data_IF_015980177214
#
_entry.id   IF_015980177214
#
_cell.length_a   1.000
_cell.length_b   1.000
_cell.length_c   1.000
_cell.angle_alpha   90.00
_cell.angle_beta   90.00
_cell.angle_gamma   90.00
#
_symmetry.space_group_name_H-M   'P 1'
#
loop_
_entity.id
_entity.type
_entity.pdbx_description
1 polymer ?
#
# COMPACT_ATOMS: atom_id res chain seq x y z
N UNK A 1 -31.22 24.35 -15.96
CA UNK A 1 -29.54 23.85 -16.33
C UNK A 1 -28.60 24.82 -17.12
N UNK A 2 -27.53 25.33 -16.49
CA UNK A 2 -26.31 26.07 -16.89
C UNK A 2 -25.50 25.59 -16.60
N UNK A 3 -24.72 25.34 -18.05
CA UNK A 3 -23.42 24.95 -18.36
C UNK A 3 -22.29 26.62 -17.85
N UNK A 4 -21.51 26.41 -17.47
CA UNK A 4 -20.77 27.24 -17.04
C UNK A 4 -19.39 27.18 -17.48
N UNK A 5 -18.54 28.11 -18.52
CA UNK A 5 -16.93 28.00 -18.35
C UNK A 5 -16.16 28.67 -18.16
N UNK A 6 -15.19 28.77 -17.81
CA UNK A 6 -13.78 29.67 -17.17
C UNK A 6 -12.64 29.12 -17.75
N UNK A 7 -11.80 29.75 -18.47
CA UNK A 7 -10.26 29.42 -18.78
C UNK A 7 -9.42 30.11 -18.48
N UNK A 8 -8.39 30.24 -17.53
CA UNK A 8 -7.54 30.89 -17.21
C UNK A 8 -6.12 30.25 -17.84
N UNK A 9 -6.27 31.21 -18.71
CA UNK A 9 -4.35 30.88 -19.83
C UNK A 9 -3.27 31.97 -19.01
N UNK A 10 -3.40 32.54 -18.56
CA UNK A 10 -2.48 33.52 -17.74
C UNK A 10 -2.87 34.58 -17.12
N UNK A 11 -2.54 35.48 -15.93
CA UNK A 11 -2.67 36.33 -14.90
C UNK A 11 -3.15 35.88 -13.67
N UNK A 12 -3.84 36.72 -13.11
CA UNK A 12 -4.30 35.98 -10.97
C UNK A 12 -5.90 36.17 -11.90
N UNK A 13 -6.39 35.30 -10.79
CA UNK A 13 -7.94 34.97 -10.17
C UNK A 13 -7.61 34.98 -8.91
N UNK A 14 -8.43 35.64 -8.41
CA UNK A 14 -8.76 35.39 -7.03
C UNK A 14 -10.00 35.56 -6.27
N UNK A 15 -10.13 34.56 -5.46
CA UNK A 15 -12.01 34.49 -4.73
C UNK A 15 -11.81 34.14 -3.35
N UNK A 16 -12.99 34.53 -2.45
CA UNK A 16 -12.65 33.51 -1.15
C UNK A 16 -13.30 32.19 -0.89
N UNK A 17 -13.92 31.94 -2.31
CA UNK A 17 -14.38 30.41 -2.55
C UNK A 17 -15.10 30.27 -3.93
N UNK A 18 -14.73 29.36 -4.35
CA UNK A 18 -15.06 29.11 -5.57
C UNK A 18 -15.91 27.88 -6.00
N UNK A 19 -16.75 27.93 -6.86
CA UNK A 19 -17.84 27.18 -7.09
C UNK A 19 -17.48 26.53 -8.80
N UNK A 20 -17.81 25.34 -8.72
CA UNK A 20 -17.81 24.83 -10.03
C UNK A 20 -18.98 23.58 -9.69
N UNK A 21 -20.65 24.04 -11.07
CA UNK A 21 -21.54 23.30 -10.84
C UNK A 21 -22.24 22.97 -9.94
N UNK A 22 -23.19 24.08 -10.23
CA UNK A 22 -24.26 24.61 -9.34
C UNK A 22 -25.35 23.65 -9.56
N UNK A 23 -26.74 23.85 -8.50
CA UNK A 23 -27.67 22.86 -8.89
C UNK A 23 -28.08 22.33 -10.63
N UNK A 24 -27.82 21.48 -10.87
CA UNK A 24 -28.33 20.57 -12.15
C UNK A 24 -27.58 21.26 -12.91
N UNK A 25 -26.13 21.74 -13.15
CA UNK A 25 -25.36 22.59 -13.69
C UNK A 25 -23.91 21.72 -14.29
N UNK A 26 -23.73 22.04 -14.90
CA UNK A 26 -21.93 21.73 -15.34
C UNK A 26 -21.22 23.19 -14.98
N UNK A 27 -20.48 23.03 -14.60
CA UNK A 27 -18.68 23.86 -14.37
C UNK A 27 -17.60 23.41 -14.69
N UNK A 28 -16.99 23.81 -16.16
CA UNK A 28 -15.83 23.66 -16.40
C UNK A 28 -15.19 24.86 -16.31
N UNK A 29 -13.53 24.63 -15.34
CA UNK A 29 -12.12 25.39 -15.50
C UNK A 29 -11.39 24.94 -16.10
N UNK A 30 -10.96 25.23 -16.85
CA UNK A 30 -9.43 25.49 -17.92
C UNK A 30 -8.53 25.84 -17.39
N UNK A 31 -7.17 25.85 -16.53
CA UNK A 31 -6.49 26.05 -16.32
C UNK A 31 -4.84 25.77 -17.22
N UNK A 32 -4.11 26.55 -17.97
CA UNK A 32 -3.23 26.58 -18.50
C UNK A 32 -2.34 26.88 -18.84
N UNK A 33 -1.98 28.09 -17.57
CA UNK A 33 -1.12 28.96 -16.94
C UNK A 33 -1.97 29.86 -16.03
N UNK A 34 -1.29 31.07 -15.34
CA UNK A 34 -1.89 32.00 -14.58
C UNK A 34 -1.49 31.02 -13.12
N UNK A 35 -2.82 32.30 -12.47
CA UNK A 35 -2.51 31.67 -10.95
C UNK A 35 -3.86 31.81 -10.41
N UNK A 36 -4.51 30.67 -9.79
CA UNK A 36 -5.79 31.00 -9.07
C UNK A 36 -5.71 31.52 -7.62
N UNK A 37 -6.48 31.55 -6.82
CA UNK A 37 -6.27 31.53 -5.71
C UNK A 37 -7.45 31.63 -4.98
N UNK A 38 -7.75 30.85 -4.26
CA UNK A 38 -8.78 30.45 -3.65
C UNK A 38 -8.54 30.55 -2.06
N UNK A 39 -9.02 31.75 -1.49
CA UNK A 39 -8.50 31.80 0.07
C UNK A 39 -9.49 31.07 0.89
N UNK A 40 -10.36 30.45 0.75
CA UNK A 40 -11.05 29.18 1.91
C UNK A 40 -11.13 28.22 0.78
N UNK A 41 -12.37 27.85 0.28
CA UNK A 41 -12.95 26.60 -0.59
C UNK A 41 -13.14 26.57 -1.98
N UNK A 42 -12.76 25.53 -2.56
CA UNK A 42 -13.18 25.09 -3.92
C UNK A 42 -13.72 23.80 -3.96
N UNK A 43 -15.04 24.00 -4.50
CA UNK A 43 -16.00 23.55 -5.08
C UNK A 43 -16.31 22.94 -5.73
N UNK A 44 -15.98 21.47 -6.62
CA UNK A 44 -16.30 20.68 -7.43
C UNK A 44 -17.49 20.36 -7.34
N UNK A 45 -19.03 20.80 -7.51
CA UNK A 45 -20.20 20.30 -7.79
C UNK A 45 -20.21 21.02 -6.47
N UNK A 46 -21.54 21.89 -6.24
CA UNK A 46 -21.96 22.97 -5.33
C UNK A 46 -23.74 23.16 -5.31
N UNK A 47 -24.78 21.94 -4.76
CA UNK A 47 -26.05 21.89 -5.01
C UNK A 47 -26.73 21.37 -4.43
N UNK A 48 -27.77 22.26 -3.50
CA UNK A 48 -28.56 21.70 -2.59
C UNK A 48 -29.66 20.87 -2.81
N UNK A 49 -29.99 21.14 -4.46
CA UNK A 49 -30.92 20.88 -5.06
C UNK A 49 -31.12 19.36 -5.87
N UNK A 50 -30.41 19.18 -6.17
CA UNK A 50 -29.42 17.62 -7.37
C UNK A 50 -28.61 17.78 -8.05
N UNK A 51 -27.46 17.24 -8.59
CA UNK A 51 -26.91 16.54 -9.61
C UNK A 51 -26.06 17.61 -10.11
N UNK A 52 -25.34 18.91 -9.36
CA UNK A 52 -24.44 19.66 -9.90
C UNK A 52 -22.74 18.81 -9.90
N UNK A 53 -22.09 19.38 -11.50
CA UNK A 53 -21.03 18.56 -12.19
C UNK A 53 -20.11 19.98 -11.95
N UNK A 54 -18.77 19.09 -11.37
CA UNK A 54 -17.84 20.35 -11.00
C UNK A 54 -16.55 19.71 -12.18
N UNK A 55 -15.91 20.54 -13.01
CA UNK A 55 -14.63 19.97 -14.00
C UNK A 55 -13.66 20.96 -13.77
N UNK A 56 -12.49 20.56 -13.31
CA UNK A 56 -11.69 21.52 -13.18
C UNK A 56 -9.89 20.70 -13.60
N UNK A 57 -9.22 21.04 -15.17
CA UNK A 57 -8.98 20.95 -15.84
C UNK A 57 -7.45 21.33 -16.03
N UNK A 58 -6.09 21.38 -15.41
CA UNK A 58 -4.84 22.14 -14.88
C UNK A 58 -4.19 21.39 -15.77
N UNK A 59 -3.64 22.26 -16.90
CA UNK A 59 -2.16 21.80 -17.84
C UNK A 59 -1.09 22.48 -17.35
N UNK A 60 -1.05 23.67 -16.58
CA UNK A 60 -0.30 24.66 -16.12
C UNK A 60 -0.54 25.53 -14.85
N UNK A 61 0.39 26.35 -15.00
CA UNK A 61 -0.11 27.54 -13.64
C UNK A 61 0.14 26.96 -12.50
N UNK A 62 -0.45 27.75 -11.48
CA UNK A 62 -0.98 27.54 -9.95
C UNK A 62 -1.94 27.73 -9.68
N UNK A 63 -2.51 26.36 -9.11
CA UNK A 63 -3.67 26.97 -8.21
C UNK A 63 -3.66 26.25 -6.70
N UNK A 64 -3.77 27.59 -6.02
CA UNK A 64 -3.85 27.50 -4.81
C UNK A 64 -5.21 27.89 -3.60
N UNK A 65 -5.31 26.30 -2.99
CA UNK A 65 -6.71 26.61 -2.33
C UNK A 65 -6.39 26.39 -0.67
N UNK A 66 -6.62 27.52 -0.06
CA UNK A 66 -6.31 27.94 1.36
C UNK A 66 -6.64 27.04 2.49
N UNK A 67 -8.05 26.41 1.91
CA UNK A 67 -8.46 25.37 3.19
C UNK A 67 -9.09 23.91 2.84
N UNK A 68 -10.37 24.14 1.69
CA UNK A 68 -10.38 22.65 1.63
C UNK A 68 -10.73 22.72 -0.35
N UNK A 69 -10.20 21.90 -0.84
CA UNK A 69 -10.56 21.57 -2.14
C UNK A 69 -11.78 19.86 -1.90
N UNK A 70 -13.37 20.05 -2.51
CA UNK A 70 -14.26 19.42 -2.26
C UNK A 70 -14.58 19.01 -3.53
N UNK A 71 -14.79 17.95 -3.88
CA UNK A 71 -14.94 17.01 -5.62
C UNK A 71 -16.38 16.40 -5.31
N UNK A 72 -17.70 16.75 -5.56
CA UNK A 72 -18.34 15.71 -5.21
C UNK A 72 -18.97 15.38 -3.81
N UNK A 73 -19.73 17.19 -3.17
CA UNK A 73 -19.61 17.31 -1.84
C UNK A 73 -21.30 17.25 -1.00
N UNK A 74 -22.10 17.63 -1.75
CA UNK A 74 -23.17 17.83 -1.34
C UNK A 74 -24.79 17.25 -1.71
N UNK A 75 -24.71 16.42 -2.32
CA UNK A 75 -25.44 15.27 -2.45
C UNK A 75 -25.08 14.06 -2.95
N UNK A 76 -25.74 12.82 -3.19
CA UNK A 76 -25.27 11.34 -3.45
C UNK A 76 -25.38 11.81 -5.19
N UNK A 77 -26.08 12.50 -6.02
CA UNK A 77 -25.86 12.67 -7.40
C UNK A 77 -24.84 13.53 -7.51
N UNK A 78 -24.19 14.45 -6.58
CA UNK A 78 -22.91 15.44 -7.29
C UNK A 78 -22.09 14.54 -7.38
N UNK A 79 -20.87 15.06 -8.78
CA UNK A 79 -19.93 14.44 -9.16
C UNK A 79 -18.84 16.11 -9.22
N UNK A 80 -17.93 15.71 -9.09
CA UNK A 80 -16.47 16.18 -9.46
C UNK A 80 -15.48 15.65 -9.72
N UNK A 81 -14.84 16.27 -10.89
CA UNK A 81 -13.43 15.96 -11.75
C UNK A 81 -12.41 17.16 -11.47
N UNK A 82 -11.00 16.56 -11.08
CA UNK A 82 -10.22 17.45 -11.28
C UNK A 82 -9.37 16.70 -11.72
N UNK A 83 -8.65 17.06 -12.91
CA UNK A 83 -7.66 16.74 -14.15
C UNK A 83 -6.28 17.52 -13.97
N UNK A 84 -5.12 16.70 -13.25
CA UNK A 84 -4.26 17.49 -13.02
C UNK A 84 -3.11 16.75 -14.65
N UNK A 85 -2.81 17.50 -15.09
CA UNK A 85 -1.71 17.11 -16.31
C UNK A 85 0.24 17.81 -16.11
N UNK A 86 -0.24 19.11 -15.79
CA UNK A 86 0.77 20.07 -15.24
C UNK A 86 0.47 20.90 -14.31
N UNK A 87 1.52 21.89 -14.13
CA UNK A 87 1.28 22.70 -13.35
C UNK A 87 1.47 22.42 -11.47
N UNK A 88 1.13 22.93 -11.08
CA UNK A 88 1.05 23.10 -9.36
C UNK A 88 -0.12 23.35 -8.77
N UNK A 89 -0.82 22.13 -7.64
CA UNK A 89 -2.29 22.27 -7.16
C UNK A 89 -1.30 22.35 -5.58
N UNK A 90 -1.58 22.86 -4.65
CA UNK A 90 -1.66 23.32 -3.86
C UNK A 90 -2.88 23.70 -2.92
N UNK A 91 -3.15 22.61 -1.83
CA UNK A 91 -4.67 22.61 -0.75
C UNK A 91 -3.96 22.58 0.53
N UNK A 92 -4.86 22.53 1.75
CA UNK A 92 -4.82 22.57 2.96
C UNK A 92 -5.44 21.11 2.87
N UNK A 93 -6.65 20.69 2.70
CA UNK A 93 -7.16 19.54 2.84
C UNK A 93 -7.86 18.92 1.41
N UNK A 94 -8.22 17.63 0.88
CA UNK A 94 -8.83 17.37 -0.24
C UNK A 94 -9.58 16.24 0.09
N UNK A 95 -11.08 15.91 -0.71
CA UNK A 95 -11.74 15.61 -0.21
C UNK A 95 -12.18 15.17 -1.57
N UNK A 96 -12.09 13.82 -2.00
CA UNK A 96 -12.42 13.07 -3.12
C UNK A 96 -14.04 12.31 -2.99
N UNK A 97 -15.12 12.95 -2.82
CA UNK A 97 -16.57 12.09 -2.91
C UNK A 97 -17.17 12.25 -1.78
N UNK A 98 -17.29 13.39 -1.03
CA UNK A 98 -17.95 13.59 -0.05
C UNK A 98 -18.99 13.46 0.16
N UNK A 99 -19.77 12.89 -0.89
CA UNK A 99 -21.41 12.53 -0.50
C UNK A 99 -21.63 12.52 -1.72
N UNK A 100 -21.42 12.65 -2.99
CA UNK A 100 -21.36 11.89 -4.38
C UNK A 100 -20.06 11.48 -4.78
N UNK A 101 -19.96 11.55 -6.21
CA UNK A 101 -18.64 10.73 -6.67
C UNK A 101 -17.98 11.37 -7.13
N UNK A 102 -16.81 11.05 -6.68
CA UNK A 102 -15.68 12.20 -7.53
C UNK A 102 -14.52 11.52 -7.82
N UNK A 103 -13.42 12.05 -9.19
CA UNK A 103 -12.36 11.07 -9.55
C UNK A 103 -11.37 12.69 -9.67
N UNK A 104 -10.20 12.50 -9.05
CA UNK A 104 -8.89 13.09 -8.76
C UNK A 104 -8.02 12.45 -10.36
N UNK A 105 -7.48 12.84 -10.91
CA UNK A 105 -6.73 11.90 -11.73
C UNK A 105 -5.49 13.03 -12.11
N UNK A 106 -4.04 12.47 -11.86
CA UNK A 106 -3.22 12.98 -11.99
C UNK A 106 -2.54 12.51 -13.20
N UNK A 107 -1.77 12.79 -13.95
CA UNK A 107 -1.31 12.39 -15.48
C UNK A 107 0.70 13.60 -15.34
N UNK A 108 0.41 14.12 -14.32
CA UNK A 108 1.52 15.38 -14.43
C UNK A 108 1.51 16.21 -13.28
N UNK A 109 2.72 16.88 -13.71
CA UNK A 109 1.94 18.53 -12.48
C UNK A 109 2.94 17.84 -10.90
N UNK A 110 2.39 18.47 -10.02
CA UNK A 110 2.55 18.70 -8.48
C UNK A 110 0.82 18.89 -7.95
N UNK A 111 0.65 17.89 -6.96
CA UNK A 111 -0.14 18.42 -5.86
C UNK A 111 -0.03 18.19 -4.57
N UNK A 112 0.19 19.14 -3.58
CA UNK A 112 0.85 19.66 -2.55
C UNK A 112 -0.52 19.66 -1.40
N UNK A 113 -0.81 18.81 -0.88
CA UNK A 113 -1.76 18.40 0.63
C UNK A 113 -1.41 18.74 1.53
N UNK A 114 -1.32 19.94 2.49
CA UNK A 114 -0.06 20.06 3.35
C UNK A 114 -1.28 19.36 4.78
N UNK A 115 -2.26 19.33 4.67
CA UNK A 115 -3.43 18.66 5.48
C UNK A 115 -3.81 17.18 5.07
N UNK A 116 -4.51 16.97 4.60
CA UNK A 116 -5.13 15.68 5.35
C UNK A 116 -5.56 15.13 3.46
N UNK A 117 -5.67 14.21 2.69
CA UNK A 117 -5.99 13.32 1.60
C UNK A 117 -7.35 12.78 1.79
N UNK A 118 -8.45 12.94 1.87
CA UNK A 118 -9.38 11.73 2.08
C UNK A 118 -9.69 11.46 0.66
N UNK A 119 -10.25 10.03 0.66
CA UNK A 119 -10.73 9.52 -0.66
C UNK A 119 -11.93 8.38 -0.32
N UNK A 120 -13.18 8.76 -0.91
CA UNK A 120 -14.57 7.71 -0.66
C UNK A 120 -15.48 8.49 -0.20
N UNK A 121 -16.32 7.91 -0.72
CA UNK A 121 -17.89 8.82 -0.50
C UNK A 121 -18.85 7.13 -0.07
N UNK A 122 -19.92 8.25 0.58
CA UNK A 122 -20.92 7.40 1.57
C UNK A 122 -21.95 6.70 0.42
N UNK A 123 -22.00 6.70 -0.58
CA UNK A 123 -22.86 5.76 -1.16
C UNK A 123 -21.97 5.38 -2.25
N UNK A 124 -23.13 4.36 -3.29
CA UNK A 124 -22.44 3.50 -4.29
C UNK A 124 -21.51 4.09 -5.25
N UNK A 125 -21.02 4.85 -5.39
CA UNK A 125 -20.10 5.91 -5.96
C UNK A 125 -19.19 6.69 -5.29
N UNK A 126 -17.81 5.79 -4.99
CA UNK A 126 -16.80 6.04 -4.28
C UNK A 126 -15.75 7.65 -4.67
N UNK A 127 -15.46 7.89 -3.98
CA UNK A 127 -13.79 8.98 -4.55
C UNK A 127 -12.83 7.63 -4.98
N UNK A 128 -11.84 8.50 -6.47
CA UNK A 128 -11.41 7.87 -7.03
C UNK A 128 -10.04 8.92 -7.04
N UNK A 129 -8.94 8.66 -6.66
CA UNK A 129 -7.75 8.81 -6.75
C UNK A 129 -6.56 8.24 -7.93
N UNK A 130 -6.78 8.51 -9.45
CA UNK A 130 -5.79 7.90 -10.24
C UNK A 130 -4.46 8.46 -10.25
N UNK A 131 -3.04 7.97 -10.22
CA UNK A 131 -2.36 9.16 -9.83
C UNK A 131 -0.96 7.98 -11.18
N UNK A 132 -0.88 8.26 -12.48
CA UNK A 132 -0.17 7.94 -13.50
C UNK A 132 1.51 8.69 -13.52
N UNK A 133 1.18 9.78 -13.28
CA UNK A 133 3.01 10.56 -13.22
C UNK A 133 2.59 11.85 -12.18
N UNK A 134 3.82 12.61 -12.49
CA UNK A 134 3.76 13.74 -11.48
C UNK A 134 4.14 13.44 -10.01
N UNK A 135 4.05 14.46 -8.88
CA UNK A 135 4.15 14.48 -7.87
C UNK A 135 2.92 14.38 -6.70
N UNK A 136 2.64 13.92 -5.60
CA UNK A 136 1.32 13.73 -4.91
C UNK A 136 2.25 13.63 -3.97
N UNK A 137 2.15 14.69 -2.77
CA UNK A 137 2.81 14.81 -1.22
C UNK A 137 1.24 15.29 -0.66
N UNK A 138 1.14 14.35 0.80
CA UNK A 138 0.22 14.77 1.87
C UNK A 138 0.85 14.75 2.91
N UNK A 139 0.49 15.33 4.29
CA UNK A 139 0.68 14.79 5.33
C UNK A 139 -0.23 13.41 5.79
N UNK A 140 -1.02 13.39 5.58
CA UNK A 140 -2.10 12.38 6.35
C UNK A 140 -2.69 11.88 4.69
N UNK A 141 -3.20 10.64 5.20
CA UNK A 141 -4.23 10.13 4.05
C UNK A 141 -5.10 8.88 4.14
N UNK A 142 -6.35 9.36 4.05
CA UNK A 142 -7.36 8.34 4.55
C UNK A 142 -8.27 7.55 3.25
N UNK A 143 -8.05 6.41 2.75
CA UNK A 143 -8.24 5.90 1.57
C UNK A 143 -9.95 4.78 2.26
N UNK A 144 -10.87 5.05 2.29
CA UNK A 144 -12.06 4.45 2.81
C UNK A 144 -12.61 5.31 4.39
N UNK A 145 -13.01 6.21 4.56
CA UNK A 145 -13.07 6.47 6.03
C UNK A 145 -14.91 7.18 6.13
N UNK A 146 -15.01 6.68 7.77
CA UNK A 146 -16.80 6.73 7.75
C UNK A 146 -17.58 6.49 7.23
N UNK A 147 -17.32 5.11 7.14
CA UNK A 147 -18.78 4.45 6.15
C UNK A 147 -18.15 4.46 4.83
N UNK A 148 -17.54 4.75 3.90
CA UNK A 148 -17.04 5.25 2.97
C UNK A 148 -16.10 4.47 2.16
N UNK A 149 -16.81 4.12 0.58
CA UNK A 149 -15.64 3.66 -0.12
C UNK A 149 -15.01 4.42 -0.84
N UNK A 150 -13.21 4.14 -1.01
CA UNK A 150 -12.11 5.18 -1.47
C UNK A 150 -11.36 4.02 -2.45
N UNK A 151 -11.03 4.12 -3.75
CA UNK A 151 -9.94 3.80 -4.25
C UNK A 151 -8.91 4.53 -5.28
N UNK A 152 -7.88 4.01 -4.27
CA UNK A 152 -6.84 4.78 -5.00
C UNK A 152 -5.53 3.91 -5.86
N UNK A 153 -5.42 4.32 -7.38
CA UNK A 153 -4.50 3.47 -8.12
C UNK A 153 -3.54 4.56 -8.82
N UNK A 154 -2.14 3.98 -8.44
CA UNK A 154 -0.98 4.45 -8.94
C UNK A 154 -0.44 3.46 -9.90
N UNK A 155 -0.22 4.51 -10.75
CA UNK A 155 0.37 3.56 -12.44
C UNK A 155 1.54 3.83 -12.49
N UNK A 156 2.21 5.04 -11.92
CA UNK A 156 3.76 5.65 -11.95
C UNK A 156 3.32 6.97 -10.95
N UNK A 157 4.31 7.26 -11.35
CA UNK A 157 4.92 9.12 -10.42
C UNK A 157 5.47 8.59 -9.10
N UNK A 158 5.38 9.68 -8.17
CA UNK A 158 5.77 9.68 -6.81
C UNK A 158 4.45 10.03 -5.75
N UNK A 159 4.47 9.05 -4.94
CA UNK A 159 3.63 9.25 -3.38
C UNK A 159 4.34 9.32 -2.41
N UNK A 160 4.26 10.84 -1.53
CA UNK A 160 4.85 11.12 -0.57
C UNK A 160 3.88 11.22 0.75
N UNK A 161 3.46 10.38 1.62
CA UNK A 161 2.77 10.85 2.61
C UNK A 161 3.99 10.63 4.10
N UNK A 162 3.85 12.22 4.63
CA UNK A 162 4.75 12.05 5.46
C UNK A 162 4.68 12.03 6.78
N UNK A 163 3.52 11.33 7.08
CA UNK A 163 2.76 10.98 8.71
C UNK A 163 2.04 9.62 8.33
N UNK A 164 0.99 9.51 7.92
CA UNK A 164 -0.02 8.40 8.29
C UNK A 164 -0.68 7.97 6.70
N UNK A 165 -0.64 6.98 6.48
CA UNK A 165 -1.47 6.39 5.14
C UNK A 165 -2.44 5.32 5.71
N UNK A 166 -3.61 4.96 5.73
CA UNK A 166 -4.71 4.55 5.99
C UNK A 166 -5.61 3.81 4.89
N UNK A 167 -5.48 2.72 4.40
CA UNK A 167 -6.58 2.16 3.93
C UNK A 167 -7.92 0.93 4.39
N UNK A 168 -8.53 1.80 5.05
CA UNK A 168 -9.94 1.45 5.71
C UNK A 168 -10.14 0.98 6.97
N UNK A 169 -10.78 2.78 7.22
CA UNK A 169 -10.12 3.20 8.82
C UNK A 169 -11.62 3.81 9.08
N UNK A 170 -12.14 4.07 10.85
CA UNK A 170 -12.24 4.71 11.17
C UNK A 170 -14.25 4.11 11.85
N UNK A 171 -14.92 3.19 10.41
CA UNK A 171 -16.04 2.37 10.73
C UNK A 171 -15.95 1.12 10.29
N UNK A 172 -17.05 0.04 10.46
CA UNK A 172 -17.15 -1.04 10.24
C UNK A 172 -17.51 -1.37 8.47
N UNK A 173 -17.91 -0.28 7.96
CA UNK A 173 -18.54 -0.55 6.98
C UNK A 173 -18.02 0.47 5.80
N UNK A 174 -16.79 1.46 6.23
CA UNK A 174 -15.67 1.59 5.42
C UNK A 174 -14.97 0.69 4.97
N UNK A 175 -14.85 0.59 3.64
CA UNK A 175 -13.55 -0.08 2.83
C UNK A 175 -12.69 0.93 1.89
N UNK A 176 -11.62 0.97 2.02
CA UNK A 176 -10.04 1.19 1.25
C UNK A 176 -9.86 0.50 0.34
N UNK A 177 -9.43 0.68 -0.90
CA UNK A 177 -8.20 -0.45 -2.07
C UNK A 177 -6.90 0.95 -2.18
N UNK A 178 -6.11 0.47 -2.47
CA UNK A 178 -4.84 0.83 -2.61
C UNK A 178 -4.36 -0.26 -3.75
N UNK A 179 -4.07 0.44 -5.10
CA UNK A 179 -3.30 -0.35 -5.89
C UNK A 179 -2.22 -0.11 -6.41
N UNK A 180 -0.96 -0.73 -6.58
CA UNK A 180 0.04 0.02 -7.17
C UNK A 180 0.89 -1.29 -7.77
N UNK A 181 1.11 -0.49 -9.22
CA UNK A 181 1.72 -1.65 -10.17
C UNK A 181 2.86 -0.66 -11.04
N UNK A 182 3.36 0.65 -10.40
CA UNK A 182 4.44 1.23 -10.99
C UNK A 182 4.74 2.48 -10.03
N UNK A 183 5.95 3.19 -10.02
CA UNK A 183 5.92 4.45 -9.52
C UNK A 183 6.60 4.42 -8.13
N UNK A 184 6.82 4.87 -7.02
CA UNK A 184 7.27 5.15 -5.83
C UNK A 184 6.36 5.49 -5.01
N UNK A 185 5.96 4.65 -4.11
CA UNK A 185 5.01 5.42 -2.84
C UNK A 185 5.91 5.16 -1.34
N UNK A 186 6.21 6.13 -0.82
CA UNK A 186 7.24 6.80 0.11
C UNK A 186 6.30 7.02 1.32
N UNK A 187 5.92 6.11 2.11
CA UNK A 187 5.67 6.33 3.67
C UNK A 187 5.82 6.14 4.62
N UNK A 188 5.28 7.12 5.79
CA UNK A 188 6.43 6.96 7.12
C UNK A 188 5.46 5.83 8.14
N UNK A 189 4.24 5.94 8.07
CA UNK A 189 3.64 4.72 8.45
C UNK A 189 2.04 4.42 8.07
N UNK A 190 2.04 3.23 7.31
CA UNK A 190 1.21 2.44 6.42
C UNK A 190 0.60 1.51 7.12
N UNK A 191 -0.90 1.79 7.65
CA UNK A 191 -1.50 1.03 8.09
C UNK A 191 -2.99 0.63 6.70
N UNK A 192 -3.30 -0.76 7.07
CA UNK A 192 -4.05 -1.70 5.95
C UNK A 192 -4.58 -2.28 7.01
N UNK A 193 -6.26 -1.66 6.75
CA UNK A 193 -7.39 -2.42 7.77
C UNK A 193 -7.55 -2.80 9.31
N UNK A 194 -6.92 -1.40 9.76
CA UNK A 194 -6.70 -1.27 10.99
C UNK A 194 -8.14 -1.24 11.66
N UNK A 195 -9.45 -0.71 11.20
CA UNK A 195 -10.19 -1.01 12.09
C UNK A 195 -11.89 -1.01 11.18
N UNK A 196 -11.33 -1.12 10.11
CA UNK A 196 -12.57 -1.63 8.56
C UNK A 196 -11.13 -1.92 7.38
N UNK A 197 -12.10 -2.30 6.60
CA UNK A 197 -11.84 -3.83 5.44
C UNK A 197 -10.92 -2.62 4.73
N UNK A 198 -9.30 -2.94 4.62
CA UNK A 198 -8.47 -2.57 3.74
C UNK A 198 -7.74 -3.44 2.88
N UNK A 199 -7.27 -3.01 1.76
CA UNK A 199 -7.12 -3.57 0.53
C UNK A 199 -5.53 -2.95 -0.12
N UNK A 200 -4.45 -3.91 0.13
CA UNK A 200 -3.34 -3.32 -0.60
C UNK A 200 -3.04 -4.41 -1.91
N UNK A 201 -3.20 -3.91 -2.85
CA UNK A 201 -2.57 -4.32 -3.94
C UNK A 201 -1.33 -4.01 -4.51
N UNK A 202 -0.46 -5.14 -4.68
CA UNK A 202 1.20 -4.97 -5.61
C UNK A 202 0.61 -6.00 -6.66
N UNK A 203 0.59 -4.82 -7.79
CA UNK A 203 0.10 -6.00 -9.07
C UNK A 203 1.30 -5.97 -10.33
N UNK A 204 2.39 -5.53 -9.87
CA UNK A 204 3.52 -5.57 -10.62
C UNK A 204 5.11 -5.44 -9.81
N UNK A 205 5.83 -6.12 -9.84
CA UNK A 205 7.44 -5.96 -9.59
C UNK A 205 8.00 -4.44 -9.81
N UNK A 206 7.56 -3.70 -10.94
CA UNK A 206 7.76 -2.34 -10.69
C UNK A 206 7.74 -1.60 -9.74
N UNK A 207 6.44 -1.65 -9.20
CA UNK A 207 6.34 -1.08 -7.85
C UNK A 207 7.65 -0.93 -6.47
N UNK A 208 7.68 0.41 -6.66
CA UNK A 208 8.63 0.87 -5.35
C UNK A 208 7.97 1.05 -4.35
N UNK A 209 8.04 0.60 -3.20
CA UNK A 209 7.56 1.33 -1.71
C UNK A 209 8.24 1.23 -1.02
N UNK A 210 8.60 2.29 0.27
CA UNK A 210 9.48 2.73 1.09
C UNK A 210 8.55 3.08 2.25
N UNK A 211 8.74 2.18 3.31
CA UNK A 211 8.54 2.28 4.75
C UNK A 211 9.17 2.58 5.50
N UNK A 212 8.76 3.99 6.35
CA UNK A 212 9.80 4.43 7.41
C UNK A 212 9.63 4.61 8.91
N UNK A 213 8.92 4.18 9.24
CA UNK A 213 8.58 3.91 10.77
C UNK A 213 7.62 2.30 11.15
N UNK A 214 6.50 2.44 10.45
CA UNK A 214 5.57 1.18 10.44
C UNK A 214 4.87 0.78 9.25
N UNK A 215 4.95 -0.72 9.14
CA UNK A 215 3.73 -1.03 8.35
C UNK A 215 3.11 -2.36 9.14
N UNK A 216 1.64 -1.61 9.22
CA UNK A 216 0.35 -2.44 9.98
C UNK A 216 -0.39 -3.09 9.43
N UNK A 217 -0.76 -4.63 9.04
CA UNK A 217 -1.13 -5.35 8.90
C UNK A 217 -2.57 -5.73 9.80
N UNK A 218 -3.85 -4.43 9.86
CA UNK A 218 -4.74 -4.60 11.04
C UNK A 218 -5.37 -5.81 10.72
N UNK A 219 -6.78 -6.19 11.66
CA UNK A 219 -7.98 -7.31 11.70
C UNK A 219 -8.70 -7.33 10.31
N UNK A 220 -9.20 -6.46 9.78
CA UNK A 220 -9.79 -6.44 8.43
C UNK A 220 -8.28 -5.90 7.00
N UNK A 221 -7.57 -6.42 7.62
CA UNK A 221 -6.51 -6.11 6.09
C UNK A 221 -6.91 -7.27 5.09
N UNK A 222 -6.66 -7.09 3.53
CA UNK A 222 -6.24 -7.99 2.56
C UNK A 222 -4.84 -7.37 2.03
N UNK A 223 -3.78 -8.33 1.81
CA UNK A 223 -2.51 -8.29 0.63
C UNK A 223 -2.94 -9.23 -0.15
N UNK A 224 -2.45 -8.62 -1.45
CA UNK A 224 -1.92 -9.31 -2.06
C UNK A 224 -1.06 -8.69 -3.05
N UNK A 225 0.46 -9.13 -2.97
CA UNK A 225 1.42 -9.05 -4.13
C UNK A 225 1.89 -10.15 -5.60
N UNK A 226 2.46 -9.46 -6.54
CA UNK A 226 2.59 -10.53 -7.26
C UNK A 226 4.35 -11.25 -7.45
N UNK A 227 4.48 -12.16 -7.49
CA UNK A 227 6.39 -12.26 -7.69
C UNK A 227 6.98 -11.20 -7.84
N UNK A 228 7.91 -11.34 -7.04
CA UNK A 228 9.43 -10.08 -7.06
C UNK A 228 8.47 -8.62 -6.68
N UNK A 229 7.16 -8.82 -6.27
CA UNK A 229 7.22 -7.58 -5.29
C UNK A 229 7.96 -7.50 -4.27
N UNK A 230 8.27 -6.36 -3.78
CA UNK A 230 9.32 -5.31 -2.87
C UNK A 230 8.65 -4.32 -1.96
N UNK A 231 8.44 -4.72 -0.56
CA UNK A 231 8.63 -3.48 0.15
C UNK A 231 10.27 -3.22 0.87
N UNK A 232 10.37 -1.79 0.83
CA UNK A 232 11.41 -1.52 1.73
C UNK A 232 11.29 -0.93 3.09
N UNK A 233 11.86 -1.36 3.91
CA UNK A 233 12.06 -1.74 5.23
C UNK A 233 12.60 -0.63 5.60
N UNK A 234 12.86 1.30 6.17
CA UNK A 234 14.22 2.28 6.36
C UNK A 234 14.34 2.42 7.88
N UNK A 235 14.26 1.77 8.86
CA UNK A 235 13.98 1.79 10.20
C UNK A 235 12.49 1.57 10.60
N UNK A 236 12.11 0.38 10.25
CA UNK A 236 10.68 0.01 10.62
C UNK A 236 10.06 -1.01 10.84
N UNK A 237 9.20 -0.81 11.97
CA UNK A 237 8.61 -1.90 12.27
C UNK A 237 7.80 -2.56 11.41
N UNK A 238 7.22 -3.85 12.09
CA UNK A 238 6.45 -4.37 10.94
C UNK A 238 5.15 -5.38 12.66
N UNK A 239 4.12 -4.94 12.35
CA UNK A 239 2.86 -5.13 13.10
C UNK A 239 1.87 -6.04 12.03
N UNK A 240 1.79 -7.23 12.55
CA UNK A 240 0.44 -7.99 11.79
C UNK A 240 -0.48 -8.54 13.17
N UNK A 241 -1.64 -7.83 12.72
CA UNK A 241 -2.70 -7.58 13.79
C UNK A 241 -3.81 -8.48 13.37
N UNK A 242 -3.29 -9.13 12.13
CA UNK A 242 -4.37 -9.91 11.16
C UNK A 242 -4.56 -11.20 11.94
N UNK A 243 -5.93 -12.03 12.25
CA UNK A 243 -6.28 -13.05 12.65
C UNK A 243 -6.08 -14.11 11.41
N UNK A 244 -6.29 -13.86 10.14
CA UNK A 244 -6.13 -14.60 8.79
C UNK A 244 -5.13 -14.59 7.91
N UNK A 245 -4.47 -15.38 7.82
CA UNK A 245 -3.68 -15.71 6.92
C UNK A 245 -4.10 -15.50 5.30
N UNK A 246 -4.87 -16.10 5.02
CA UNK A 246 -5.69 -15.91 3.83
C UNK A 246 -5.69 -14.77 3.44
N UNK A 247 -6.26 -13.33 3.90
CA UNK A 247 -6.37 -12.41 3.89
C UNK A 247 -4.93 -11.95 3.60
N UNK A 248 -4.00 -12.35 4.03
CA UNK A 248 -2.17 -12.10 3.52
C UNK A 248 -1.22 -13.44 2.66
N UNK A 249 -2.02 -13.51 1.69
CA UNK A 249 -1.88 -14.25 1.00
C UNK A 249 -0.44 -14.27 -0.08
N UNK A 250 -0.51 -12.77 -0.31
CA UNK A 250 0.29 -11.98 -0.97
C UNK A 250 1.78 -11.79 -0.44
N UNK A 251 2.08 -12.51 1.31
CA UNK A 251 2.96 -12.17 1.78
C UNK A 251 4.03 -13.36 1.40
N UNK A 252 3.43 -14.75 0.48
CA UNK A 252 4.36 -15.55 -0.08
C UNK A 252 4.96 -15.32 -1.05
N UNK A 253 4.13 -13.97 -2.22
CA UNK A 253 5.50 -13.27 -3.10
C UNK A 253 6.15 -11.96 -2.77
N UNK A 254 6.25 -11.53 -1.79
CA UNK A 254 6.52 -10.46 -1.17
C UNK A 254 8.38 -10.65 -0.82
N UNK A 255 8.94 -9.60 -0.90
CA UNK A 255 10.38 -9.87 -0.72
C UNK A 255 9.52 -8.24 0.32
N UNK A 256 10.47 -8.80 1.67
CA UNK A 256 10.42 -7.83 2.71
C UNK A 256 11.75 -7.77 3.28
N UNK A 257 12.07 -5.66 2.59
CA UNK A 257 13.81 -5.38 2.47
C UNK A 257 13.85 -4.85 3.88
N UNK A 258 14.79 -5.21 5.60
CA UNK A 258 15.29 -4.47 6.38
C UNK A 258 16.63 -3.85 5.85
N UNK A 259 16.68 -1.96 5.87
CA UNK A 259 17.75 -1.68 5.37
C UNK A 259 17.77 -0.23 6.19
N UNK A 260 17.42 -0.09 7.50
CA UNK A 260 17.25 1.34 8.03
C UNK A 260 18.63 1.27 8.91
N UNK A 261 19.45 0.18 8.32
CA UNK A 261 21.10 1.21 9.11
C UNK A 261 21.71 0.59 10.48
N UNK A 262 22.57 0.90 10.84
CA UNK A 262 23.20 0.12 12.43
C UNK A 262 22.58 0.83 13.58
N UNK A 263 21.62 1.64 13.49
CA UNK A 263 20.84 2.69 14.88
C UNK A 263 19.97 1.59 15.32
N UNK A 264 18.99 1.74 14.47
CA UNK A 264 17.12 1.18 14.86
C UNK A 264 17.69 -0.16 14.48
N UNK A 265 16.89 -1.33 15.23
CA UNK A 265 16.61 -2.37 15.46
C UNK A 265 15.17 -2.38 15.35
N UNK A 266 14.85 -2.81 14.36
CA UNK A 266 13.51 -3.24 13.50
C UNK A 266 12.32 -4.58 14.38
N UNK A 267 11.53 -4.12 15.05
CA UNK A 267 10.47 -4.85 15.52
C UNK A 267 9.64 -5.78 14.39
N UNK A 268 9.77 -6.75 14.33
CA UNK A 268 9.07 -7.82 13.69
C UNK A 268 7.83 -8.93 14.63
N UNK A 269 6.62 -8.26 14.50
CA UNK A 269 5.55 -9.23 14.61
C UNK A 269 5.61 -10.71 14.12
N UNK A 270 5.60 -11.78 15.03
CA UNK A 270 4.97 -12.78 13.69
C UNK A 270 3.86 -13.44 13.90
N UNK A 271 3.46 -14.40 13.34
CA UNK A 271 2.30 -14.50 13.20
C UNK A 271 1.53 -15.68 12.92
N UNK A 272 2.74 -16.72 12.62
CA UNK A 272 2.61 -18.27 12.19
C UNK A 272 1.95 -18.70 13.24
N UNK A 273 1.74 -19.96 13.39
CA UNK A 273 1.41 -21.01 13.94
C UNK A 273 2.69 -21.82 13.96
N UNK A 274 3.49 -22.07 15.00
CA UNK A 274 5.40 -23.07 15.22
C UNK A 274 4.44 -24.55 14.83
N UNK A 275 4.35 -24.77 13.82
CA UNK A 275 4.18 -25.87 13.29
C UNK A 275 5.78 -26.95 13.17
N UNK A 276 6.88 -26.47 13.61
CA UNK A 276 8.41 -26.93 13.81
C UNK A 276 8.91 -26.89 12.01
N UNK A 277 10.02 -27.35 11.96
CA UNK A 277 10.21 -27.68 10.45
C UNK A 277 9.78 -28.69 9.79
N UNK A 278 8.81 -28.14 9.34
CA UNK A 278 7.93 -28.50 8.65
C UNK A 278 7.42 -28.11 7.15
N UNK A 279 7.12 -28.57 5.78
CA UNK A 279 6.32 -27.52 4.64
C UNK A 279 5.15 -27.24 5.39
N UNK A 280 4.39 -27.81 6.07
CA UNK A 280 2.97 -27.45 6.64
C UNK A 280 2.90 -25.88 7.28
N UNK A 281 3.76 -25.50 7.35
CA UNK A 281 3.93 -24.44 8.08
C UNK A 281 4.10 -23.00 6.93
N UNK A 282 4.04 -23.14 5.45
CA UNK A 282 4.50 -22.65 4.55
C UNK A 282 2.69 -22.46 4.12
N UNK A 283 1.76 -23.56 4.31
CA UNK A 283 0.26 -23.06 4.04
C UNK A 283 -0.77 -22.53 4.92
N UNK A 284 -1.39 -21.35 4.59
CA UNK A 284 -2.29 -20.28 4.83
C UNK A 284 -1.41 -20.08 6.47
N UNK A 285 -0.28 -19.65 6.52
CA UNK A 285 -0.31 -20.00 8.25
C UNK A 285 1.04 -17.95 7.72
N UNK A 286 0.90 -17.10 7.33
CA UNK A 286 1.45 -15.88 7.33
C UNK A 286 2.99 -15.99 6.45
N UNK A 287 3.32 -17.10 6.39
CA UNK A 287 4.71 -17.12 5.37
C UNK A 287 5.21 -16.09 4.11
N UNK A 288 6.18 -15.80 4.60
CA UNK A 288 7.16 -14.59 3.81
C UNK A 288 7.69 -15.33 2.61
N UNK A 289 7.57 -14.71 1.58
CA UNK A 289 8.28 -14.80 0.26
C UNK A 289 9.87 -14.54 0.37
N UNK A 290 9.90 -13.60 0.91
CA UNK A 290 11.37 -13.32 1.13
C UNK A 290 11.68 -12.45 2.01
N UNK A 291 12.67 -12.61 3.12
CA UNK A 291 12.92 -11.97 4.21
C UNK A 291 14.31 -11.51 3.74
N UNK A 292 14.84 -10.44 3.71
CA UNK A 292 16.13 -9.44 3.15
C UNK A 292 16.43 -8.63 4.60
N UNK A 293 17.99 -8.69 5.13
CA UNK A 293 17.61 -8.57 6.11
C UNK A 293 19.83 -7.61 5.42
N UNK A 294 19.77 -6.44 4.87
CA UNK A 294 20.31 -5.85 4.13
C UNK A 294 20.29 -5.48 2.66
N UNK A 295 20.36 -4.46 2.16
CA UNK A 295 20.16 -4.12 0.63
C UNK A 295 20.90 -2.57 0.53
N UNK A 296 20.66 -1.54 0.54
CA UNK A 296 21.37 -0.44 0.30
C UNK A 296 21.70 0.32 1.37
N UNK A 297 21.76 -0.19 2.63
CA UNK A 297 22.22 -0.11 4.28
C UNK A 297 22.06 -1.65 4.89
N UNK A 298 22.67 -1.65 6.35
CA UNK A 298 22.53 -2.82 7.17
C UNK A 298 20.63 -3.38 7.69
N UNK A 299 20.78 -3.93 7.37
CA UNK A 299 18.78 -4.31 8.20
C UNK A 299 19.72 -4.78 9.31
N UNK A 300 19.02 -4.60 10.47
CA UNK A 300 18.94 -4.90 11.96
C UNK A 300 16.83 -5.46 12.10
N UNK A 301 16.71 -6.16 12.91
CA UNK A 301 15.13 -6.78 13.13
C UNK A 301 15.49 -7.50 14.54
N UNK A 302 14.35 -7.37 15.02
CA UNK A 302 14.21 -8.03 16.08
C UNK A 302 12.69 -9.08 15.93
N UNK A 303 12.82 -9.92 16.55
CA UNK A 303 10.98 -10.91 16.34
C UNK A 303 10.68 -10.32 17.52
N UNK A 304 9.11 -10.15 17.66
CA UNK A 304 8.43 -10.22 18.79
C UNK A 304 6.95 -10.84 18.22
N UNK A 305 6.58 -11.09 19.51
CA UNK A 305 4.80 -11.77 19.73
C UNK A 305 4.13 -10.86 20.63
N UNK A 306 3.69 -10.45 20.23
CA UNK A 306 2.80 -8.50 20.97
C UNK A 306 1.56 -9.03 20.47
N UNK A 307 0.68 -9.90 19.20
CA UNK A 307 -0.53 -10.48 18.72
C UNK A 307 -0.96 -11.86 19.23
N UNK A 308 -1.79 -11.90 19.26
CA UNK A 308 -2.14 -13.76 19.33
C UNK A 308 -2.89 -13.59 17.16
N UNK A 309 -2.20 -13.85 16.46
CA UNK A 309 -2.67 -13.76 15.19
C UNK A 309 -3.55 -15.15 14.68
N UNK A 310 -3.55 -16.12 15.75
CA UNK A 310 -3.67 -17.49 15.91
C UNK A 310 -4.98 -17.80 17.03
N UNK A 311 -6.05 -16.81 17.02
CA UNK A 311 -7.65 -16.96 18.23
C UNK A 311 -8.00 -18.15 18.22
N UNK A 312 -8.00 -19.22 17.51
CA UNK A 312 -8.51 -20.41 17.55
C UNK A 312 -7.18 -21.95 18.17
N UNK A 313 -5.99 -21.31 17.58
CA UNK A 313 -4.82 -22.14 18.64
C UNK A 313 -4.21 -22.00 19.59
N UNK A 314 -3.88 -23.23 20.61
CA UNK A 314 -2.85 -22.48 21.51
C UNK A 314 -1.05 -23.00 21.36
N UNK A 315 -0.21 -22.33 21.60
CA UNK A 315 0.83 -22.35 21.49
C UNK A 315 2.26 -21.20 21.22
N UNK A 316 3.13 -21.14 20.89
CA UNK A 316 3.85 -20.42 20.07
C UNK A 316 4.05 -19.68 19.15
N UNK A 317 4.06 -18.23 18.43
CA UNK A 317 4.09 -18.33 17.05
C UNK A 317 5.62 -18.13 16.96
N UNK A 318 5.82 -18.47 15.31
CA UNK A 318 6.92 -18.85 14.82
C UNK A 318 6.52 -17.97 13.21
N UNK A 319 8.10 -17.53 12.90
CA UNK A 319 8.39 -16.84 11.29
C UNK A 319 8.37 -18.40 10.35
N UNK A 320 7.78 -18.65 9.25
CA UNK A 320 7.84 -19.22 7.93
C UNK A 320 8.46 -17.74 7.23
N UNK A 321 9.84 -18.12 6.38
CA UNK A 321 10.43 -17.41 5.24
C UNK A 321 10.58 -18.77 4.00
N UNK A 322 10.10 -18.39 2.88
CA UNK A 322 10.36 -19.50 2.16
C UNK A 322 12.07 -19.00 1.43
N UNK A 323 12.72 -17.78 1.40
CA UNK A 323 13.90 -17.61 1.36
C UNK A 323 14.68 -16.22 2.66
N UNK A 324 15.57 -16.46 2.89
CA UNK A 324 16.23 -15.71 4.02
C UNK A 324 17.50 -15.30 3.42
N UNK A 325 17.54 -13.87 3.21
CA UNK A 325 18.69 -13.35 2.85
C UNK A 325 19.06 -12.23 4.04
N UNK A 326 21.05 -12.70 4.85
CA UNK A 326 21.07 -11.82 5.69
C UNK A 326 22.72 -10.98 5.06
N UNK A 327 22.56 -10.37 4.41
CA UNK A 327 23.98 -9.41 4.21
C UNK A 327 24.64 -8.92 5.50
N UNK A 328 25.49 -8.63 4.74
CA UNK A 328 27.28 -8.56 5.71
C UNK A 328 27.03 -7.78 6.41
N UNK A 329 26.97 -7.84 8.10
CA UNK A 329 26.84 -6.41 8.82
C UNK A 329 25.29 -6.61 9.66
N UNK A 330 24.53 -7.28 8.99
CA UNK A 330 23.23 -7.31 9.36
C UNK A 330 22.79 -8.02 10.34
N UNK A 331 21.98 -7.56 11.15
CA UNK A 331 21.55 -8.36 12.70
C UNK A 331 19.89 -8.87 12.75
N UNK A 332 19.90 -10.33 13.20
CA UNK A 332 18.65 -10.94 13.44
C UNK A 332 18.67 -11.76 14.90
N UNK A 333 17.74 -10.73 15.74
CA UNK A 333 17.27 -10.92 16.94
C UNK A 333 16.24 -12.47 17.14
N UNK A 334 16.19 -13.05 16.81
CA UNK A 334 15.32 -14.05 16.96
C UNK A 334 14.15 -14.16 18.80
N UNK A 335 15.01 -13.24 19.52
CA UNK A 335 14.36 -12.78 20.97
C UNK A 335 13.17 -14.06 21.63
N UNK A 336 13.94 -15.59 21.62
CA UNK A 336 13.47 -16.53 21.80
C UNK A 336 12.34 -17.30 20.74
N UNK A 337 11.88 -16.64 20.09
CA UNK A 337 11.48 -17.75 19.09
C UNK A 337 11.65 -18.28 18.04
N UNK A 338 10.78 -18.71 16.76
CA UNK A 338 11.54 -19.52 16.08
C UNK A 338 11.10 -19.23 14.75
N UNK A 339 12.67 -19.24 13.75
CA UNK A 339 12.43 -19.04 12.39
C UNK A 339 12.87 -20.14 11.90
N UNK A 340 11.76 -20.32 10.65
CA UNK A 340 12.31 -22.02 9.99
C UNK A 340 11.73 -21.61 8.22
N UNK A 341 12.82 -21.47 7.63
CA UNK A 341 13.23 -21.41 6.27
C UNK A 341 13.88 -22.43 5.46
N UNK A 342 13.49 -21.94 3.97
CA UNK A 342 13.75 -23.11 3.09
C UNK A 342 15.30 -23.26 1.98
N UNK A 343 14.92 -21.36 1.99
CA UNK A 343 16.26 -21.68 1.06
C UNK A 343 17.19 -20.25 1.58
N UNK A 344 18.11 -19.48 1.61
CA UNK A 344 18.90 -18.33 1.71
C UNK A 344 20.51 -18.38 1.38
N UNK A 345 20.68 -17.07 1.96
CA UNK A 345 22.61 -16.38 1.95
C UNK A 345 22.58 -15.69 2.96
N UNK A 346 23.09 -16.43 4.29
CA UNK A 346 23.53 -16.16 5.30
C UNK A 346 24.95 -15.33 4.96
N UNK A 347 25.58 -14.19 5.13
CA UNK A 347 26.59 -13.47 5.11
C UNK A 347 27.39 -14.17 6.45
N UNK A 348 28.63 -14.71 6.67
CA UNK A 348 29.45 -14.59 8.06
C UNK A 348 29.31 -13.60 8.82
N UNK A 349 29.34 -12.47 8.46
CA UNK A 349 29.34 -10.86 9.13
C UNK A 349 28.39 -10.82 9.41
N UNK A 350 26.65 -11.86 9.35
CA UNK A 350 25.66 -11.13 9.80
C UNK A 350 25.94 -11.99 11.25
N UNK A 351 25.23 -11.29 12.39
CA UNK A 351 24.72 -12.02 13.55
C UNK A 351 23.15 -12.13 13.66
N UNK A 352 23.33 -13.16 14.28
CA UNK A 352 21.80 -13.79 14.89
C UNK A 352 21.87 -14.49 16.20
N UNK A 353 21.29 -13.90 16.73
CA UNK A 353 20.80 -13.91 18.10
C UNK A 353 19.94 -14.52 18.76
N UNK A 354 19.14 -15.56 19.87
CA UNK A 354 18.72 -15.43 20.73
C UNK A 354 16.90 -16.50 20.34
N UNK A 355 17.14 -17.76 20.08
CA UNK A 355 16.05 -18.22 19.24
C UNK A 355 16.58 -19.41 18.74
N UNK A 356 15.51 -20.44 17.66
CA UNK A 356 15.88 -21.34 17.13
C UNK A 356 15.77 -20.57 15.41
N UNK A 357 16.82 -20.73 14.28
CA UNK A 357 16.75 -20.55 13.48
C UNK A 357 16.97 -21.85 12.78
N UNK A 358 16.11 -22.67 11.67
CA UNK A 358 16.05 -23.46 11.44
C UNK A 358 15.78 -23.84 10.01
N UNK A 359 16.84 -24.38 8.98
CA UNK A 359 16.32 -24.42 7.56
C UNK A 359 15.71 -25.93 7.78
N UNK A 360 14.28 -25.45 7.14
CA UNK A 360 13.44 -26.73 6.27
C UNK A 360 13.78 -28.19 5.49
N UNK A 361 14.29 -29.16 5.79
CA UNK A 361 14.62 -30.27 4.94
C UNK A 361 13.67 -29.90 3.48
N UNK A 362 14.58 -30.20 2.39
CA UNK A 362 13.79 -30.34 1.20
C UNK A 362 12.91 -31.99 1.38
N UNK A 363 11.79 -31.88 1.00
CA UNK A 363 10.92 -33.54 1.14
C UNK A 363 12.33 -34.63 0.60
N UNK A 364 12.54 -35.79 1.39
CA UNK A 364 13.62 -36.85 0.49
C UNK A 364 12.65 -37.43 -0.75
N UNK A 365 11.59 -36.70 -1.29
CA UNK A 365 10.30 -37.43 -2.36
C UNK A 365 11.19 -36.97 -3.31
N UNK A 366 11.89 -36.28 -3.19
CA UNK A 366 12.81 -35.52 -4.73
C UNK A 366 14.07 -36.26 -4.95
N UNK A 367 14.83 -36.71 -3.93
CA UNK A 367 15.76 -38.12 -4.19
C UNK A 367 15.44 -39.25 -4.57
N UNK A 368 14.05 -39.66 -3.98
CA UNK A 368 13.02 -41.15 -4.34
C UNK A 368 13.00 -40.90 -5.93
N UNK A 369 12.69 -39.82 -6.63
CA UNK A 369 12.48 -39.42 -7.75
C UNK A 369 13.52 -39.57 -9.13
N UNK A 370 15.01 -38.56 -8.22
CA UNK A 370 16.21 -39.29 -8.46
C UNK A 370 16.90 -40.29 -9.28
N UNK A 371 16.25 -41.24 -7.49
CA UNK A 371 16.84 -42.68 -7.55
C UNK A 371 16.19 -43.70 -8.55
N UNK A 372 14.67 -43.50 -8.42
CA UNK A 372 13.59 -44.39 -9.25
C UNK A 372 14.02 -43.99 -10.56
N UNK A 373 14.68 -42.87 -11.52
CA UNK A 373 15.24 -43.24 -12.74
C UNK A 373 16.11 -44.15 -12.84
N UNK A 374 17.06 -43.84 -11.77
CA UNK A 374 18.38 -44.97 -11.49
C UNK A 374 17.77 -46.51 -11.93
N UNK A 375 17.15 -46.66 -11.02
CA UNK A 375 16.70 -48.05 -10.50
C UNK A 375 15.92 -48.76 -11.84
N UNK A 376 15.57 -47.99 -12.19
CA UNK A 376 14.58 -48.54 -13.82
C UNK A 376 15.14 -48.86 -15.39
N UNK A 377 16.74 -48.18 -15.41
CA UNK A 377 17.59 -48.43 -16.54
C UNK A 377 18.48 -49.54 -15.94
N UNK A 378 18.52 -50.14 -14.38
CA UNK A 378 19.34 -51.10 -14.25
C UNK A 378 18.56 -52.49 -14.31
N UNK A 379 17.53 -52.57 -14.55
CA UNK A 379 17.10 -53.84 -15.11
C UNK A 379 16.42 -54.47 -16.47
N UNK A 380 16.78 -53.63 -17.54
CA UNK A 380 16.90 -54.32 -18.85
C UNK A 380 17.56 -54.77 -19.66
N UNK A 381 18.54 -54.93 -18.79
CA UNK A 381 20.01 -55.81 -19.41
C UNK A 381 20.09 -57.13 -19.14
N UNK A 382 19.26 -58.03 -19.11
CA UNK A 382 19.19 -59.80 -19.06
C UNK A 382 18.43 -59.97 -19.48
N UNK A 383 17.89 -60.79 -20.82
CA UNK A 383 17.40 -61.76 -21.45
C UNK A 383 17.47 -61.26 -22.96
N UNK A 384 18.57 -62.27 -23.63
CA UNK A 384 18.06 -63.01 -24.82
C UNK A 384 19.24 -63.56 -25.33
N UNK A 385 19.89 -64.53 -24.91
CA UNK A 385 21.00 -65.40 -25.76
C UNK A 385 20.40 -67.31 -24.86
N UNK A 386 20.44 -67.63 -26.27
CA UNK A 386 19.65 -68.83 -27.04
C UNK A 386 18.82 -69.33 -26.74
#
# INVERSE_FOLDING_TARGET
>A
MGNGTYNLNAGILSAKNEYLGGSSGTGTFTQTGGTNTVANDLYLSHGSLSGGSGIYTQSGGTNTVGNKLYLGSFTSDSSGSYNLSGGSLSSGYETIGLVGTATFTQSGGINAVSGSLYVGSSSAGGGTYNLSFGSLSTNYEAIGLYSRTGVFTQSGGTHTVTSKLYIGYSSPSSSGTYSISSGSLNVRSFYIGYHSRGTLHITDPAANITVSNLLSFGTDSTFTAVPGATIHMTGSALENISPDPDNLAGLSNLELVFEGGSTDIDPFEVAGQDLGAVMAGFDSNFALGTLTLGGTDIGQVQLIDSFDNQTGWEGSEALYVYNLNLGTGSYLDLNGLNLYYLNGSIDPAATILGGQLTPIPEPSTLILLGAGLVGLVGLRKKRLAN
#
